data_IF_134087423854
#
_entry.id   IF_134087423854
#
_cell.length_a   1.000
_cell.length_b   1.000
_cell.length_c   1.000
_cell.angle_alpha   90.00
_cell.angle_beta   90.00
_cell.angle_gamma   90.00
#
_symmetry.space_group_name_H-M   'P 1'
#
loop_
_entity.id
_entity.type
_entity.pdbx_description
1 polymer ?
#
# COMPACT_ATOMS: atom_id res chain seq x y z
N UNK A 1 11.43 -6.75 8.92
CA UNK A 1 12.08 -6.66 7.73
C UNK A 1 10.69 -5.71 7.10
N UNK A 2 11.68 -5.38 5.98
CA UNK A 2 10.95 -4.67 5.16
C UNK A 2 10.49 -5.19 3.85
N UNK A 3 8.71 -4.80 3.56
CA UNK A 3 8.43 -5.66 2.12
C UNK A 3 8.01 -4.43 1.30
N UNK A 4 8.37 -4.62 -0.24
CA UNK A 4 8.10 -3.25 -0.77
C UNK A 4 7.60 -3.96 -1.95
N UNK A 5 6.17 -3.26 -1.97
CA UNK A 5 5.14 -4.26 -3.31
C UNK A 5 4.64 -2.71 -4.28
N UNK A 6 4.86 -2.96 -5.50
CA UNK A 6 4.51 -2.37 -6.52
C UNK A 6 3.20 -3.00 -7.19
N UNK A 7 2.55 -1.89 -7.63
CA UNK A 7 1.40 -2.48 -8.49
C UNK A 7 1.33 -1.80 -9.53
N UNK A 8 1.20 -2.10 -10.63
CA UNK A 8 0.57 -1.39 -11.61
C UNK A 8 -0.25 -1.94 -12.44
N UNK A 9 -1.38 -0.82 -12.34
CA UNK A 9 -2.07 -1.19 -13.04
C UNK A 9 -2.47 -0.38 -14.57
N UNK A 10 -2.69 -0.85 -15.81
CA UNK A 10 -3.17 0.06 -16.83
C UNK A 10 -2.43 1.62 -16.64
N UNK A 11 -1.52 1.57 -16.44
CA UNK A 11 -0.65 2.90 -16.26
C UNK A 11 -0.83 3.79 -14.62
N UNK A 12 -1.91 3.24 -14.06
CA UNK A 12 -1.49 3.49 -12.72
C UNK A 12 0.03 3.24 -11.80
N UNK A 13 0.72 3.51 -11.16
CA UNK A 13 1.49 2.77 -10.40
C UNK A 13 1.19 3.61 -8.66
N UNK A 14 1.20 2.51 -7.95
CA UNK A 14 1.33 2.80 -6.66
C UNK A 14 2.30 1.98 -5.92
N UNK A 15 3.37 2.18 -5.88
CA UNK A 15 4.14 1.52 -4.27
C UNK A 15 3.89 1.70 -2.93
N UNK A 16 4.00 0.44 -2.31
CA UNK A 16 3.19 0.60 -0.83
C UNK A 16 4.54 -0.27 -0.43
N UNK A 17 4.96 0.45 0.69
CA UNK A 17 6.27 -0.41 1.88
C UNK A 17 5.78 -0.58 3.16
N UNK A 18 6.11 -1.43 3.70
CA UNK A 18 5.80 -1.99 4.79
C UNK A 18 6.74 -2.44 5.71
N UNK A 19 6.88 -1.75 7.47
CA UNK A 19 7.71 -2.61 8.16
C UNK A 19 6.87 -3.21 9.11
N UNK A 20 6.98 -4.61 9.43
CA UNK A 20 6.99 -5.01 10.97
C UNK A 20 7.56 -4.25 11.92
N UNK A 21 6.39 -4.00 13.12
CA UNK A 21 7.27 -3.32 13.93
C UNK A 21 6.42 -4.57 15.41
N UNK A 22 6.35 -5.60 14.96
CA UNK A 22 5.76 -6.28 15.93
C UNK A 22 3.99 -6.59 16.03
N UNK A 23 3.43 -5.70 16.63
CA UNK A 23 1.82 -5.81 17.00
C UNK A 23 1.02 -5.15 15.97
N UNK A 24 2.05 -4.02 15.46
CA UNK A 24 1.81 -3.02 14.40
C UNK A 24 2.51 -2.96 13.21
N UNK A 25 2.14 -2.62 11.72
CA UNK A 25 2.51 -2.30 10.86
C UNK A 25 2.61 -1.20 10.23
N UNK A 26 3.39 -0.66 10.00
CA UNK A 26 3.85 1.04 9.36
C UNK A 26 3.97 0.50 7.82
N UNK A 27 2.97 1.70 7.16
CA UNK A 27 3.20 1.23 5.79
C UNK A 27 3.03 2.75 5.23
N UNK A 28 3.34 2.84 3.76
CA UNK A 28 3.62 4.35 3.00
C UNK A 28 2.84 3.96 1.77
N UNK A 29 2.08 4.61 1.34
CA UNK A 29 1.84 4.10 -0.25
C UNK A 29 2.72 6.21 -1.11
N UNK A 30 3.21 5.26 -2.09
CA UNK A 30 3.77 6.48 -3.49
C UNK A 30 2.99 6.24 -4.44
N UNK A 31 2.99 7.38 -5.06
CA UNK A 31 1.84 7.13 -7.02
C UNK A 31 2.73 8.11 -7.54
N UNK A 32 2.50 7.86 -8.60
CA UNK A 32 3.74 8.76 -9.44
C UNK A 32 2.71 9.20 -11.10
N UNK A 33 1.24 8.69 -11.12
CA UNK A 33 0.64 8.67 -11.89
C UNK A 33 -0.94 9.68 -11.22
N UNK A 34 -0.73 10.48 -10.37
CA UNK A 34 -1.65 11.58 -9.97
C UNK A 34 -3.07 10.77 -8.95
N UNK A 35 -2.69 9.27 -8.84
CA UNK A 35 -3.38 8.33 -8.01
C UNK A 35 -3.30 8.80 -6.55
N UNK A 36 -4.69 9.56 -6.06
CA UNK A 36 -4.84 10.02 -4.61
C UNK A 36 -4.61 9.22 -3.53
N UNK A 37 -3.19 8.97 -3.35
CA UNK A 37 -2.81 7.90 -1.95
C UNK A 37 -3.05 8.45 -0.65
N UNK A 38 -3.61 9.52 -0.55
CA UNK A 38 -3.58 9.84 0.83
C UNK A 38 -5.10 9.54 1.42
N UNK A 39 -6.08 9.17 0.27
CA UNK A 39 -7.68 8.93 0.51
C UNK A 39 -7.54 7.04 0.89
N UNK A 40 -6.34 6.49 0.59
CA UNK A 40 -6.08 5.27 0.59
C UNK A 40 -5.83 5.12 1.94
N UNK A 41 -4.78 5.89 2.05
CA UNK A 41 -3.93 5.92 3.77
C UNK A 41 -5.17 6.06 4.42
N UNK A 42 -5.91 7.15 4.48
CA UNK A 42 -7.07 7.48 5.22
C UNK A 42 -8.31 6.42 5.17
N UNK A 43 -8.52 5.30 4.46
CA UNK A 43 -9.16 4.34 5.11
C UNK A 43 -8.54 3.11 5.97
N UNK A 44 -7.43 3.14 6.19
CA UNK A 44 -6.50 2.83 6.85
C UNK A 44 -5.95 3.47 8.44
N UNK A 45 -7.11 4.92 8.42
CA UNK A 45 -6.47 5.63 9.55
C UNK A 45 -5.38 6.43 9.41
N UNK A 46 -4.94 6.67 8.95
CA UNK A 46 -3.53 7.46 8.25
C UNK A 46 -3.58 8.30 6.93
N UNK A 47 -2.96 8.98 6.53
CA UNK A 47 -3.06 10.09 5.74
C UNK A 47 -1.65 10.44 5.09
N UNK A 48 -1.22 11.89 5.06
CA UNK A 48 -0.78 12.22 3.90
C UNK A 48 -0.97 13.37 2.73
N UNK A 49 -0.33 12.89 1.56
CA UNK A 49 -0.18 14.07 0.67
C UNK A 49 -0.57 13.06 -0.60
N UNK A 50 -1.50 13.99 -1.93
CA UNK A 50 -1.99 13.15 -2.83
C UNK A 50 -0.80 11.78 -3.14
N UNK A 51 0.46 12.32 -3.18
CA UNK A 51 1.23 11.42 -4.10
C UNK A 51 2.22 10.53 -3.12
N UNK A 52 1.78 10.55 -1.56
CA UNK A 52 2.58 10.17 -0.74
C UNK A 52 1.77 10.32 0.55
N UNK A 53 1.54 8.78 1.25
CA UNK A 53 0.74 8.64 2.35
C UNK A 53 1.33 7.91 3.07
N UNK A 54 1.33 8.11 4.71
CA UNK A 54 1.39 7.12 5.64
C UNK A 54 0.31 6.54 6.32
N UNK A 55 0.49 5.34 6.58
CA UNK A 55 -0.52 4.90 7.78
C UNK A 55 0.11 3.91 8.85
N UNK A 56 -0.98 3.38 9.58
CA UNK A 56 -0.52 2.06 10.66
C UNK A 56 -1.39 1.29 10.98
N UNK A 57 -1.37 0.35 10.36
CA UNK A 57 -2.70 -1.09 11.31
C UNK A 57 -2.42 -1.87 12.02
N UNK A 58 -2.96 -2.53 12.65
CA UNK A 58 -2.72 -3.65 13.44
C UNK A 58 -1.86 -4.64 12.69
N UNK A 59 -0.74 -5.52 13.26
CA UNK A 59 -0.57 -6.93 12.91
C UNK A 59 -1.27 -7.84 12.88
N UNK A 60 -0.71 -9.33 12.71
CA UNK A 60 0.70 -9.47 12.08
C UNK A 60 1.05 -9.00 10.22
N UNK A 61 1.80 -8.98 10.32
CA UNK A 61 2.90 -8.01 8.63
C UNK A 61 1.89 -9.04 8.05
N UNK A 62 1.09 -10.73 8.00
CA UNK A 62 0.77 -11.25 6.89
C UNK A 62 -0.69 -10.68 6.98
N UNK A 63 -1.49 -10.47 8.08
CA UNK A 63 -3.25 -9.93 8.07
C UNK A 63 -3.14 -8.72 7.17
N UNK A 64 -1.77 -7.86 7.41
CA UNK A 64 -1.57 -6.43 7.66
C UNK A 64 -1.63 -6.81 5.73
N UNK A 65 -0.72 -7.09 4.83
CA UNK A 65 -0.61 -7.44 3.71
C UNK A 65 -1.61 -7.70 2.97
N UNK A 66 -2.62 -9.18 3.66
CA UNK A 66 -3.31 -9.08 3.16
C UNK A 66 -4.78 -7.88 3.11
N UNK A 67 -4.52 -7.17 4.20
CA UNK A 67 -5.72 -6.06 4.03
C UNK A 67 -5.30 -4.83 3.00
N UNK A 68 -4.40 -4.74 2.97
CA UNK A 68 -3.62 -3.68 2.03
C UNK A 68 -3.84 -4.35 0.69
N UNK A 69 -3.55 -5.15 0.47
CA UNK A 69 -3.98 -6.03 -0.42
C UNK A 69 -5.36 -5.71 -1.37
N UNK A 70 -6.00 -6.30 -0.36
CA UNK A 70 -7.37 -6.12 -1.08
C UNK A 70 -7.98 -5.09 -1.23
N UNK A 71 -7.37 -4.33 -0.25
CA UNK A 71 -7.58 -2.53 -0.17
C UNK A 71 -7.17 -1.63 -1.51
N UNK A 72 -6.06 -2.18 -2.35
CA UNK A 72 -5.72 -2.00 -2.92
C UNK A 72 -6.81 -2.64 -4.87
N UNK A 73 -7.03 -3.67 -4.49
CA UNK A 73 -7.57 -4.55 -5.40
C UNK A 73 -8.87 -3.60 -5.66
N UNK A 74 -9.12 -3.46 -5.00
CA UNK A 74 -10.89 -2.36 -4.55
C UNK A 74 -10.68 -1.30 -4.87
N UNK A 75 -10.07 -0.30 -4.55
CA UNK A 75 -9.86 1.14 -4.56
C UNK A 75 -9.25 0.78 -6.21
N UNK A 76 -8.59 0.24 -7.16
CA UNK A 76 -8.36 0.35 -8.24
C UNK A 76 -9.17 -1.03 -9.45
N UNK A 77 -9.86 -0.88 -9.07
CA UNK A 77 -11.14 -2.30 -9.66
C UNK A 77 -11.35 -1.27 -10.98
N UNK A 78 -11.30 -2.53 -11.83
CA UNK A 78 -11.68 -2.19 -13.40
C UNK A 78 -10.77 -2.39 -14.21
N UNK A 79 -8.86 -2.27 -13.78
CA UNK A 79 -8.10 -2.55 -14.23
C UNK A 79 -6.81 -4.05 -13.77
N UNK A 80 -6.64 -4.64 -14.90
CA UNK A 80 -5.80 -5.67 -14.43
C UNK A 80 -4.89 -5.36 -13.48
N UNK A 81 -4.49 -6.36 -12.09
CA UNK A 81 -3.50 -6.00 -11.45
C UNK A 81 -2.26 -6.80 -11.62
N UNK A 82 -1.57 -6.68 -11.54
CA UNK A 82 0.14 -6.52 -11.73
C UNK A 82 0.84 -6.38 -10.58
N UNK A 83 1.00 -8.11 -9.69
CA UNK A 83 1.66 -7.04 -8.71
C UNK A 83 3.45 -7.93 -8.56
N UNK A 84 4.12 -6.95 -8.44
CA UNK A 84 5.43 -7.25 -8.18
C UNK A 84 6.18 -6.73 -6.67
N UNK A 85 6.46 -7.91 -5.92
CA UNK A 85 6.50 -7.84 -5.00
C UNK A 85 7.86 -8.22 -4.87
N UNK A 86 8.74 -7.13 -3.65
CA UNK A 86 10.03 -7.49 -3.21
C UNK A 86 10.52 -8.02 -2.13
N UNK A 87 11.26 -8.38 -1.32
CA UNK A 87 11.76 -8.02 0.31
C UNK A 87 12.84 -7.49 0.19
N UNK A 88 12.44 -6.63 0.83
CA UNK A 88 13.97 -5.50 1.55
C UNK A 88 14.92 -6.80 2.44
N UNK A 89 15.55 -6.96 2.01
CA UNK A 89 16.52 -8.15 3.23
C UNK A 89 16.92 -7.08 4.27
#
# INVERSE_FOLDING_TARGET
PLIDALRSLRGVRVACMLRDQGDSVRGSFRAKDGTDVAALARTLGGGGHRAAAGFTVSGPMEAAVERIGALLDEALAGAPAEAVGERGA
#
